data_IF_644544260693
#
_entry.id   IF_644544260693
#
_cell.length_a   1.000
_cell.length_b   1.000
_cell.length_c   1.000
_cell.angle_alpha   90.00
_cell.angle_beta   90.00
_cell.angle_gamma   90.00
#
_symmetry.space_group_name_H-M   'P 1'
#
loop_
_entity.id
_entity.type
_entity.pdbx_description
1 polymer ?
#
# COMPACT_ATOMS: atom_id res chain seq x y z
N UNK A 1 -9.69 29.33 -21.26
CA UNK A 1 -8.43 28.09 -21.58
C UNK A 1 -9.32 27.18 -20.00
N UNK A 2 -9.38 26.25 -20.26
CA UNK A 2 -10.12 25.19 -19.39
C UNK A 2 -8.55 24.85 -17.88
N UNK A 3 -8.86 25.95 -16.51
CA UNK A 3 -7.89 25.54 -15.38
C UNK A 3 -8.03 23.97 -15.39
N UNK A 4 -7.33 23.52 -15.70
CA UNK A 4 -6.60 21.73 -14.64
C UNK A 4 -6.66 21.86 -13.36
N UNK A 5 -6.75 21.06 -12.51
CA UNK A 5 -6.21 20.80 -11.23
C UNK A 5 -4.93 20.16 -11.49
N UNK A 6 -3.79 21.09 -10.24
CA UNK A 6 -2.36 20.96 -10.59
C UNK A 6 -2.47 19.08 -10.64
N UNK A 7 -2.74 17.74 -9.84
CA UNK A 7 -2.65 16.53 -10.21
C UNK A 7 -2.89 15.91 -11.93
N UNK A 8 -4.01 16.30 -12.43
CA UNK A 8 -4.52 16.22 -13.42
C UNK A 8 -3.56 16.76 -14.63
N UNK A 9 -3.22 17.78 -14.69
CA UNK A 9 -2.34 18.53 -15.75
C UNK A 9 -0.77 18.27 -15.74
N UNK A 10 -0.30 17.58 -14.46
CA UNK A 10 0.50 16.83 -14.43
C UNK A 10 1.02 15.82 -14.87
N UNK A 11 -0.31 14.70 -14.43
CA UNK A 11 -0.56 13.45 -15.11
C UNK A 11 -1.27 13.24 -15.97
N UNK A 12 -1.43 14.47 -17.34
CA UNK A 12 -1.66 14.39 -18.52
C UNK A 12 0.09 14.70 -19.07
N UNK A 13 0.67 15.18 -18.93
CA UNK A 13 1.47 15.76 -18.89
C UNK A 13 2.49 14.24 -18.68
N UNK A 14 3.02 13.55 -17.75
CA UNK A 14 3.75 12.62 -17.75
C UNK A 14 3.02 11.47 -18.48
N UNK A 15 2.04 11.33 -18.92
CA UNK A 15 1.31 10.05 -19.86
C UNK A 15 1.93 10.56 -21.12
N UNK A 16 2.10 12.22 -21.47
CA UNK A 16 2.86 12.59 -22.84
C UNK A 16 4.18 12.70 -22.86
N UNK A 17 4.94 12.71 -21.81
CA UNK A 17 6.28 12.52 -21.72
C UNK A 17 6.69 10.60 -21.78
N UNK A 18 5.44 10.08 -21.53
CA UNK A 18 6.00 8.58 -21.52
C UNK A 18 5.50 7.94 -22.71
N UNK A 19 4.90 8.17 -23.69
CA UNK A 19 3.79 8.17 -24.87
C UNK A 19 2.33 7.18 -24.38
N UNK A 20 2.21 7.61 -23.32
CA UNK A 20 1.18 6.76 -23.07
C UNK A 20 -0.51 7.22 -23.45
N UNK A 21 -0.83 6.51 -24.52
CA UNK A 21 -2.80 6.94 -24.94
C UNK A 21 -3.66 7.40 -23.93
N UNK A 22 -4.05 8.45 -24.04
CA UNK A 22 -4.71 8.88 -22.83
C UNK A 22 -6.51 8.41 -23.58
N UNK A 23 -7.55 7.29 -23.40
CA UNK A 23 -8.45 7.35 -24.16
C UNK A 23 -9.45 7.54 -23.08
N UNK A 24 -10.57 7.70 -23.87
CA UNK A 24 -12.11 7.66 -23.17
C UNK A 24 -12.88 6.22 -23.61
N UNK A 25 -13.91 5.60 -22.64
CA UNK A 25 -15.21 4.61 -23.18
C UNK A 25 -16.15 5.53 -23.47
N UNK A 26 -16.81 5.10 -24.92
CA UNK A 26 -18.25 5.77 -25.29
C UNK A 26 -19.27 5.77 -24.26
N UNK A 27 -19.34 4.70 -23.48
CA UNK A 27 -20.29 4.45 -22.35
C UNK A 27 -19.61 6.09 -21.45
N UNK A 28 -18.73 6.20 -20.77
CA UNK A 28 -18.68 7.74 -20.22
C UNK A 28 -19.44 8.80 -21.57
N UNK A 29 -19.39 8.98 -22.29
CA UNK A 29 -19.92 10.02 -22.85
C UNK A 29 -21.61 10.21 -22.77
N UNK A 30 -21.76 8.73 -23.37
CA UNK A 30 -23.35 8.49 -22.81
C UNK A 30 -23.64 8.89 -21.01
N UNK A 31 -22.99 8.50 -20.11
CA UNK A 31 -23.16 9.22 -18.61
C UNK A 31 -23.23 10.42 -19.05
N UNK A 32 -22.13 10.99 -19.00
CA UNK A 32 -21.99 13.04 -19.31
C UNK A 32 -23.28 13.71 -19.61
N UNK A 33 -23.59 12.56 -20.87
CA UNK A 33 -24.96 13.45 -21.64
C UNK A 33 -26.36 13.11 -20.83
N UNK A 34 -26.06 12.52 -20.04
CA UNK A 34 -27.70 12.97 -18.98
C UNK A 34 -26.86 13.40 -18.08
N UNK A 35 -25.81 14.26 -17.78
CA UNK A 35 -26.08 15.28 -16.62
C UNK A 35 -26.55 16.32 -16.71
N UNK A 36 -27.45 16.40 -15.63
CA UNK A 36 -29.17 17.59 -15.26
C UNK A 36 -28.16 18.70 -15.51
N UNK A 37 -26.95 19.15 -14.94
CA UNK A 37 -26.34 20.42 -14.62
C UNK A 37 -25.79 20.50 -16.37
N UNK A 38 -25.86 21.49 -16.40
CA UNK A 38 -26.12 21.97 -18.39
C UNK A 38 -24.42 22.79 -18.27
N UNK A 39 -23.64 23.56 -17.74
CA UNK A 39 -22.82 24.30 -16.98
C UNK A 39 -21.81 22.73 -16.99
N UNK A 40 -21.97 21.89 -16.22
CA UNK A 40 -21.13 20.88 -15.81
C UNK A 40 -20.79 19.92 -17.42
N UNK A 41 -22.09 19.63 -17.46
CA UNK A 41 -21.93 18.98 -19.15
C UNK A 41 -21.23 19.17 -19.66
N UNK A 42 -21.49 20.36 -20.19
CA UNK A 42 -20.66 21.01 -21.51
C UNK A 42 -18.89 21.24 -20.91
N UNK A 43 -18.63 21.48 -19.74
CA UNK A 43 -17.31 21.62 -19.61
C UNK A 43 -17.00 20.57 -19.39
N UNK A 44 -17.53 19.35 -19.22
CA UNK A 44 -16.56 18.06 -19.23
C UNK A 44 -16.57 17.10 -20.49
N UNK A 45 -17.70 17.60 -21.21
CA UNK A 45 -17.43 17.26 -22.64
C UNK A 45 -16.47 17.95 -23.82
N UNK A 46 -16.35 19.41 -23.53
CA UNK A 46 -15.33 19.57 -23.89
C UNK A 46 -14.05 19.50 -23.28
N UNK A 47 -13.68 19.32 -21.95
CA UNK A 47 -12.15 18.20 -21.76
C UNK A 47 -12.36 16.92 -22.40
N UNK A 48 -13.39 15.93 -22.26
CA UNK A 48 -13.53 14.82 -23.00
C UNK A 48 -12.77 14.67 -24.59
N UNK A 49 -12.72 15.89 -25.15
CA UNK A 49 -12.23 16.06 -26.66
C UNK A 49 -10.61 15.95 -26.58
N UNK A 50 -9.81 16.03 -25.59
CA UNK A 50 -8.64 15.81 -24.80
C UNK A 50 -8.03 14.26 -25.47
N UNK A 51 -9.23 13.24 -25.41
CA UNK A 51 -8.56 12.13 -24.96
C UNK A 51 -9.32 11.35 -26.40
N UNK A 52 -8.71 10.17 -26.90
CA UNK A 52 -8.94 9.63 -28.11
C UNK A 52 -10.23 8.64 -27.72
N UNK A 53 -10.89 8.30 -28.58
CA UNK A 53 -11.90 7.43 -28.24
C UNK A 53 -11.58 6.23 -27.89
N UNK A 54 -12.02 5.33 -27.74
CA UNK A 54 -11.86 4.13 -27.79
C UNK A 54 -13.06 3.68 -28.84
N UNK A 55 -12.19 2.91 -29.70
CA UNK A 55 -13.54 2.32 -30.90
C UNK A 55 -13.19 0.81 -30.36
N UNK A 56 -14.28 -0.35 -31.22
CA UNK A 56 -14.56 -0.80 -31.32
C UNK A 56 -14.94 -1.97 -29.40
N UNK A 57 -15.82 -0.91 -28.60
CA UNK A 57 -15.58 -1.27 -26.73
C UNK A 57 -16.54 -2.50 -26.96
N UNK A 58 -16.08 -3.64 -26.37
CA UNK A 58 -17.19 -4.58 -26.23
C UNK A 58 -18.38 -4.06 -25.07
N UNK A 59 -19.78 -4.52 -25.47
CA UNK A 59 -20.98 -4.42 -24.58
C UNK A 59 -20.86 -5.31 -23.05
N UNK A 60 -21.00 -5.31 -22.18
CA UNK A 60 -20.97 -5.96 -20.91
C UNK A 60 -22.02 -6.99 -21.11
N UNK A 61 -21.70 -8.63 -21.38
CA UNK A 61 -22.71 -9.31 -20.52
C UNK A 61 -23.41 -9.16 -19.47
N UNK A 62 -22.61 -8.33 -18.68
CA UNK A 62 -23.61 -8.60 -17.46
C UNK A 62 -24.84 -7.79 -17.28
N UNK A 63 -24.94 -7.04 -18.72
CA UNK A 63 -26.01 -6.08 -18.73
C UNK A 63 -27.16 -6.65 -18.89
N UNK A 64 -28.02 -6.80 -18.10
CA UNK A 64 -29.03 -7.12 -18.55
C UNK A 64 -30.57 -6.35 -18.25
N UNK A 65 -32.58 -6.90 -19.09
CA UNK A 65 -33.18 -5.47 -19.12
C UNK A 65 -33.43 -5.00 -17.91
N UNK A 66 -32.96 -5.18 -16.70
CA UNK A 66 -33.06 -4.91 -15.30
C UNK A 66 -32.08 -3.73 -14.70
N UNK A 67 -31.09 -3.71 -15.62
CA UNK A 67 -29.87 -3.00 -15.43
C UNK A 67 -29.99 -1.94 -15.46
N UNK A 68 -29.74 -0.85 -14.23
CA UNK A 68 -29.85 1.04 -14.37
C UNK A 68 -29.05 1.02 -15.98
N UNK A 69 -29.20 2.36 -16.50
CA UNK A 69 -28.31 3.37 -17.26
C UNK A 69 -27.25 3.36 -17.13
N UNK A 70 -26.83 3.65 -15.42
CA UNK A 70 -25.76 3.98 -15.01
C UNK A 70 -25.21 2.78 -14.58
N UNK A 71 -25.57 2.03 -13.83
CA UNK A 71 -24.96 0.50 -14.08
C UNK A 71 -24.41 -0.30 -15.38
N UNK A 72 -25.22 -0.54 -16.44
CA UNK A 72 -24.91 -0.54 -17.83
C UNK A 72 -23.53 0.00 -18.33
N UNK A 73 -23.55 1.64 -17.73
CA UNK A 73 -22.75 2.41 -18.22
C UNK A 73 -20.73 1.76 -17.42
N UNK A 74 -21.05 1.73 -16.32
CA UNK A 74 -20.12 1.34 -15.32
C UNK A 74 -19.51 0.13 -15.63
N UNK A 75 -20.50 -1.08 -15.99
CA UNK A 75 -20.43 -2.47 -16.73
C UNK A 75 -19.28 -2.27 -17.75
N UNK A 76 -19.80 -1.80 -19.02
CA UNK A 76 -18.95 -1.93 -19.92
C UNK A 76 -17.46 -1.52 -20.13
N UNK A 77 -17.34 -0.47 -19.10
CA UNK A 77 -16.10 0.17 -19.03
C UNK A 77 -15.34 -0.73 -18.30
N UNK A 78 -16.12 -1.04 -17.19
CA UNK A 78 -15.19 -2.51 -16.46
C UNK A 78 -15.15 -3.42 -17.65
N UNK A 79 -16.03 -4.16 -18.09
CA UNK A 79 -15.40 -5.30 -19.34
C UNK A 79 -14.84 -4.92 -20.36
N UNK A 80 -14.37 -3.48 -20.81
CA UNK A 80 -13.62 -3.08 -21.52
C UNK A 80 -12.40 -2.99 -21.21
N UNK A 81 -11.87 -3.20 -20.04
CA UNK A 81 -10.71 -3.31 -18.75
C UNK A 81 -10.51 -4.95 -18.91
N UNK A 82 -11.90 -5.64 -18.43
CA UNK A 82 -11.62 -7.17 -18.67
C UNK A 82 -11.08 -7.61 -19.68
N UNK A 83 -11.66 -7.44 -20.87
CA UNK A 83 -11.09 -7.75 -22.22
C UNK A 83 -9.42 -7.13 -22.15
N UNK A 84 -8.85 -6.70 -21.28
CA UNK A 84 -7.49 -6.19 -21.90
C UNK A 84 -7.78 -4.81 -22.99
N UNK A 85 -9.09 -4.20 -23.61
CA UNK A 85 -8.70 -3.28 -24.08
C UNK A 85 -8.03 -1.92 -24.05
N UNK A 86 -7.71 -1.63 -22.71
CA UNK A 86 -6.75 -0.98 -21.91
C UNK A 86 -5.91 -1.45 -20.84
N UNK A 87 -4.86 -0.88 -20.23
CA UNK A 87 -4.04 -1.10 -19.32
C UNK A 87 -4.13 -0.61 -18.30
N UNK A 88 -5.06 0.32 -18.04
CA UNK A 88 -5.54 1.07 -16.53
C UNK A 88 -6.49 1.92 -17.03
N UNK A 89 -7.72 1.88 -15.69
CA UNK A 89 -8.27 3.19 -16.04
C UNK A 89 -8.40 4.01 -14.63
N UNK A 90 -8.73 5.44 -15.08
CA UNK A 90 -8.69 6.60 -13.95
C UNK A 90 -10.38 6.75 -13.83
N UNK A 91 -10.66 7.13 -12.78
CA UNK A 91 -11.50 7.04 -12.22
C UNK A 91 -11.17 7.46 -10.82
N UNK A 92 -12.23 8.65 -10.38
CA UNK A 92 -12.80 9.32 -9.26
C UNK A 92 -14.60 8.49 -8.70
N UNK A 93 -14.82 7.36 -9.28
CA UNK A 93 -16.08 6.75 -8.97
C UNK A 93 -15.60 5.36 -8.29
N UNK A 94 -16.22 6.03 -7.05
CA UNK A 94 -16.11 5.47 -6.20
C UNK A 94 -16.95 3.60 -6.31
N UNK A 95 -18.04 3.47 -7.05
CA UNK A 95 -18.90 2.24 -6.97
C UNK A 95 -17.80 1.40 -8.09
N UNK A 96 -17.02 2.07 -8.98
CA UNK A 96 -16.12 1.31 -10.27
C UNK A 96 -15.10 1.03 -9.57
N UNK A 97 -14.90 1.46 -8.49
CA UNK A 97 -13.31 1.17 -7.45
C UNK A 97 -14.11 -0.03 -6.74
N UNK A 98 -15.41 -0.19 -6.31
CA UNK A 98 -15.78 -1.34 -5.33
C UNK A 98 -15.73 -2.48 -6.34
N UNK A 99 -16.88 -2.51 -7.53
CA UNK A 99 -17.09 -3.69 -8.12
C UNK A 99 -15.36 -3.66 -9.22
N UNK A 100 -15.24 -3.26 -9.93
CA UNK A 100 -13.27 -3.89 -10.08
C UNK A 100 -12.75 -4.63 -8.99
N UNK A 101 -12.66 -4.52 -7.45
CA UNK A 101 -11.91 -4.84 -6.73
C UNK A 101 -13.27 -6.24 -6.35
N UNK A 102 -14.42 -6.69 -6.30
CA UNK A 102 -15.12 -7.89 -6.12
C UNK A 102 -14.89 -8.11 -7.47
N UNK A 103 -14.16 -7.70 -8.70
CA UNK A 103 -13.86 -8.73 -9.77
C UNK A 103 -12.94 -9.19 -9.87
N UNK A 104 -11.74 -8.99 -8.93
CA UNK A 104 -10.51 -9.17 -8.56
C UNK A 104 -9.58 -8.08 -9.75
N UNK A 105 -9.62 -7.29 -10.23
CA UNK A 105 -8.55 -6.31 -10.99
C UNK A 105 -8.64 -4.52 -10.50
N UNK A 106 -9.00 -4.61 -9.18
CA UNK A 106 -9.27 -3.13 -8.85
C UNK A 106 -7.44 -2.43 -8.95
N UNK A 107 -6.65 -3.23 -9.03
CA UNK A 107 -4.89 -3.26 -8.74
C UNK A 107 -5.27 -2.27 -10.19
N UNK A 108 -5.63 -2.23 -10.81
CA UNK A 108 -5.78 -1.93 -12.75
C UNK A 108 -6.51 0.07 -12.68
N UNK A 109 -6.87 -0.01 -11.87
CA UNK A 109 -8.01 0.65 -11.27
C UNK A 109 -7.68 1.97 -10.35
N UNK A 110 -6.89 2.87 -10.93
CA UNK A 110 -6.76 4.28 -10.20
C UNK A 110 -7.77 5.69 -10.02
N UNK A 111 -7.53 6.60 -9.08
CA UNK A 111 -7.77 8.13 -8.98
C UNK A 111 -6.93 8.39 -10.18
N UNK A 112 -6.99 9.76 -9.30
CA UNK A 112 -6.30 10.72 -10.64
C UNK A 112 -4.43 11.16 -9.54
N UNK A 113 -4.72 11.08 -8.59
CA UNK A 113 -3.66 10.84 -7.83
C UNK A 113 -2.51 9.96 -7.27
N UNK A 114 -3.48 9.17 -7.39
CA UNK A 114 -2.50 7.46 -7.57
C UNK A 114 -2.05 7.06 -8.98
N UNK A 115 -2.41 7.74 -10.21
CA UNK A 115 -2.17 7.52 -11.53
C UNK A 115 -1.19 8.39 -11.47
N UNK A 116 -1.19 9.13 -11.31
CA UNK A 116 -0.33 10.30 -11.17
C UNK A 116 1.20 10.10 -10.76
N UNK A 117 1.05 9.39 -9.48
CA UNK A 117 2.43 9.03 -8.50
C UNK A 117 2.68 8.06 -9.30
N UNK A 118 2.08 6.73 -9.83
CA UNK A 118 2.47 6.21 -10.63
C UNK A 118 3.27 6.43 -11.79
N UNK A 119 2.58 7.32 -12.35
CA UNK A 119 3.41 7.59 -13.88
C UNK A 119 5.02 8.47 -13.61
N UNK A 120 4.81 9.07 -12.20
CA UNK A 120 6.08 10.04 -11.69
C UNK A 120 7.10 8.91 -10.76
N UNK A 121 6.57 7.75 -10.33
CA UNK A 121 7.42 6.90 -10.33
C UNK A 121 7.98 6.12 -11.92
N UNK A 122 7.28 6.01 -12.58
CA UNK A 122 7.79 5.20 -13.87
C UNK A 122 8.88 5.97 -14.71
N UNK A 123 8.67 7.33 -14.60
CA UNK A 123 8.95 8.60 -15.60
C UNK A 123 10.41 9.34 -14.90
N UNK A 124 10.17 9.62 -13.29
CA UNK A 124 10.74 10.51 -12.87
C UNK A 124 11.01 9.50 -11.51
N UNK A 125 11.88 8.88 -11.47
CA UNK A 125 12.20 8.11 -10.07
C UNK A 125 12.74 8.46 -8.86
N UNK A 126 13.93 8.96 -9.61
CA UNK A 126 14.75 9.99 -8.94
C UNK A 126 14.31 11.14 -8.01
N UNK A 127 12.86 11.37 -8.08
CA UNK A 127 12.70 12.84 -7.77
C UNK A 127 11.53 11.72 -6.19
N UNK A 128 10.85 10.82 -6.52
CA UNK A 128 10.21 10.01 -5.87
C UNK A 128 10.58 9.35 -4.57
N UNK A 129 10.87 10.37 -3.36
CA UNK A 129 11.31 10.28 -1.99
C UNK A 129 9.98 10.06 -1.11
N UNK A 130 10.10 8.70 -0.90
CA UNK A 130 8.80 8.50 -0.24
C UNK A 130 9.06 9.20 1.47
N UNK A 131 8.19 10.01 1.71
CA UNK A 131 8.79 11.11 3.13
C UNK A 131 8.44 10.20 4.32
N UNK A 132 9.32 10.41 5.14
CA UNK A 132 9.81 10.00 6.68
C UNK A 132 8.58 9.88 7.12
N UNK A 133 8.43 9.12 8.31
CA UNK A 133 7.47 9.17 8.98
C UNK A 133 7.75 9.26 10.58
N UNK A 134 8.02 10.37 11.31
CA UNK A 134 8.26 10.88 12.02
C UNK A 134 7.85 10.61 13.08
N UNK A 135 7.88 10.17 14.82
CA UNK A 135 6.87 10.10 15.46
C UNK A 135 7.29 11.26 16.55
N UNK A 136 6.19 12.35 16.72
CA UNK A 136 5.80 13.50 17.43
C UNK A 136 5.24 13.59 18.55
N UNK A 137 5.31 14.16 19.94
CA UNK A 137 4.84 14.61 20.74
C UNK A 137 3.55 15.79 19.91
N UNK A 138 2.45 15.42 20.36
CA UNK A 138 1.23 16.69 20.01
C UNK A 138 1.53 17.77 20.32
N UNK A 139 2.16 17.86 21.26
CA UNK A 139 2.05 19.27 21.29
C UNK A 139 2.96 20.44 20.24
N UNK A 140 4.20 19.27 19.92
CA UNK A 140 4.71 20.11 19.10
C UNK A 140 4.38 20.73 18.01
N UNK A 141 2.68 20.01 17.53
CA UNK A 141 2.32 20.53 16.46
C UNK A 141 1.25 21.38 16.21
N UNK A 142 1.08 22.07 17.45
CA UNK A 142 0.07 22.78 18.23
C UNK A 142 -0.23 24.00 17.52
N UNK A 143 0.81 24.56 16.64
CA UNK A 143 1.18 26.08 16.02
C UNK A 143 1.48 25.91 14.74
N UNK A 144 1.00 24.31 13.91
CA UNK A 144 0.69 24.38 12.80
C UNK A 144 -1.05 23.69 12.60
N UNK A 145 -1.52 23.89 13.78
CA UNK A 145 -3.48 23.78 13.92
C UNK A 145 -3.87 24.35 12.50
N UNK A 146 -3.56 26.26 12.47
CA UNK A 146 -4.19 26.40 11.40
C UNK A 146 -3.79 26.32 9.62
N UNK A 147 -2.81 25.11 9.53
CA UNK A 147 -2.71 24.73 7.62
C UNK A 147 -4.13 23.64 7.40
N UNK A 148 -3.61 23.36 6.16
CA UNK A 148 -4.60 23.29 5.24
C UNK A 148 -5.17 21.83 5.69
N UNK A 149 -4.58 20.60 6.24
CA UNK A 149 -4.21 19.72 6.55
C UNK A 149 -4.98 19.33 8.02
N UNK A 150 -5.10 20.31 8.60
CA UNK A 150 -5.98 20.28 9.96
C UNK A 150 -7.94 21.05 9.56
N UNK A 151 -7.58 21.96 9.00
CA UNK A 151 -8.70 22.68 8.05
C UNK A 151 -9.56 21.31 7.63
N UNK A 152 -8.95 20.62 6.93
CA UNK A 152 -9.82 19.63 6.46
C UNK A 152 -10.05 18.25 7.89
N UNK A 153 -9.68 18.29 8.85
CA UNK A 153 -10.09 17.76 9.63
C UNK A 153 -11.44 18.31 10.61
N UNK A 154 -10.92 19.67 10.79
CA UNK A 154 -12.24 20.01 11.51
C UNK A 154 -13.71 19.85 10.55
N UNK A 155 -13.53 20.47 9.11
CA UNK A 155 -14.41 20.08 8.54
C UNK A 155 -15.51 19.27 8.44
N UNK A 156 -14.37 17.68 8.86
CA UNK A 156 -15.50 16.56 9.36
C UNK A 156 -15.52 15.79 10.66
N UNK A 157 -14.93 16.91 11.58
CA UNK A 157 -14.81 16.36 12.89
C UNK A 157 -15.86 17.44 13.85
N UNK A 158 -16.09 18.69 13.86
CA UNK A 158 -16.51 19.86 14.25
C UNK A 158 -18.17 19.34 14.04
N UNK A 159 -18.98 19.55 15.30
CA UNK A 159 -19.87 19.87 15.46
C UNK A 159 -20.22 20.88 16.62
N UNK A 160 -21.63 21.25 16.38
CA UNK A 160 -21.47 22.52 18.14
C UNK A 160 -21.33 22.13 19.31
N UNK A 161 -21.34 20.58 19.59
CA UNK A 161 -20.74 20.23 21.00
C UNK A 161 -19.00 20.10 20.69
N UNK A 162 -18.51 19.99 19.65
CA UNK A 162 -17.52 19.05 19.54
C UNK A 162 -16.31 19.61 18.60
N UNK A 163 -15.03 20.05 19.17
CA UNK A 163 -14.07 20.94 18.36
C UNK A 163 -12.96 20.26 18.31
N UNK A 164 -11.94 19.74 17.09
CA UNK A 164 -10.92 19.29 16.72
C UNK A 164 -9.74 19.52 17.75
N UNK A 165 -10.15 21.22 17.67
CA UNK A 165 -9.04 22.20 18.18
C UNK A 165 -8.67 22.03 19.68
N UNK A 166 -9.92 21.73 20.36
CA UNK A 166 -10.17 21.94 21.63
C UNK A 166 -9.37 20.51 22.02
N UNK A 167 -9.98 19.20 21.22
CA UNK A 167 -9.62 18.23 21.66
C UNK A 167 -7.92 17.34 21.41
N UNK A 168 -7.88 18.19 20.33
CA UNK A 168 -6.05 18.54 20.16
C UNK A 168 -5.54 18.79 21.63
N UNK A 169 -5.62 19.71 21.42
CA UNK A 169 -4.64 20.72 22.81
C UNK A 169 -4.99 19.70 24.04
N UNK A 170 -6.10 19.53 24.34
CA UNK A 170 -6.72 18.24 25.55
C UNK A 170 -5.83 17.45 25.29
N UNK A 171 -5.40 16.37 24.57
CA UNK A 171 -4.60 14.86 24.38
C UNK A 171 -3.48 15.78 24.33
N UNK A 172 -2.88 16.40 23.58
CA UNK A 172 -1.71 16.97 23.92
C UNK A 172 -0.84 17.47 25.00
N UNK A 173 -1.81 18.06 26.25
CA UNK A 173 -1.81 18.30 27.75
C UNK A 173 -1.41 16.44 28.14
N UNK A 174 -2.23 15.65 27.89
CA UNK A 174 -1.55 14.52 28.53
C UNK A 174 -0.33 13.46 27.66
N UNK A 175 0.81 14.24 26.76
CA UNK A 175 1.78 13.66 26.50
C UNK A 175 1.56 13.14 25.03
N UNK A 176 0.30 13.06 25.24
CA UNK A 176 0.26 12.36 23.37
C UNK A 176 1.11 12.17 22.28
N UNK A 177 1.59 11.11 21.89
CA UNK A 177 2.26 11.39 20.47
C UNK A 177 1.60 11.02 19.40
N UNK A 178 2.04 11.76 18.06
CA UNK A 178 1.43 11.21 16.96
C UNK A 178 2.62 11.02 15.95
N UNK A 179 2.16 10.00 14.63
CA UNK A 179 3.06 9.87 14.00
C UNK A 179 2.96 11.18 12.35
N UNK A 180 3.66 11.55 12.14
CA UNK A 180 3.55 12.93 11.29
C UNK A 180 4.32 12.21 9.63
N UNK A 181 3.99 12.74 8.15
CA UNK A 181 4.88 13.28 7.65
C UNK A 181 4.47 14.48 6.96
N UNK A 182 5.57 14.91 6.45
CA UNK A 182 6.13 16.22 5.85
C UNK A 182 6.53 15.99 4.30
N UNK A 183 6.47 17.12 3.95
CA UNK A 183 6.74 17.21 2.79
C UNK A 183 8.02 18.15 2.31
N UNK A 184 9.26 17.99 2.26
CA UNK A 184 10.58 18.79 3.10
C UNK A 184 10.15 19.02 4.37
N UNK A 185 11.13 19.81 5.11
CA UNK A 185 11.43 20.89 6.46
C UNK A 185 10.02 21.33 6.37
N UNK A 186 9.21 21.43 6.00
CA UNK A 186 7.72 21.84 5.52
C UNK A 186 6.34 21.48 6.47
N UNK A 187 5.34 21.94 6.29
CA UNK A 187 4.15 21.67 6.86
C UNK A 187 3.85 20.78 7.36
N UNK A 188 2.88 19.86 8.07
CA UNK A 188 2.52 18.59 8.25
C UNK A 188 1.47 17.88 7.04
N UNK A 189 2.00 17.40 6.23
CA UNK A 189 1.29 17.02 4.89
C UNK A 189 0.30 15.90 4.98
N UNK A 190 0.19 14.27 6.42
CA UNK A 190 -0.48 13.45 6.80
C UNK A 190 -0.11 13.52 8.35
N UNK A 191 -0.65 12.86 9.34
CA UNK A 191 -1.11 12.94 10.92
C UNK A 191 -1.90 11.55 10.85
N UNK A 192 -1.42 10.64 11.76
CA UNK A 192 -2.01 9.13 12.62
C UNK A 192 -1.56 9.59 14.16
N UNK A 193 -3.27 10.09 14.78
CA UNK A 193 -2.56 10.16 16.18
C UNK A 193 -3.23 8.99 16.86
N UNK A 194 -2.33 8.23 17.81
CA UNK A 194 -2.24 7.39 18.42
C UNK A 194 -2.55 6.82 20.18
N UNK A 195 -3.29 6.02 20.73
CA UNK A 195 -3.15 5.62 22.06
C UNK A 195 -3.23 4.11 22.34
N UNK A 196 -2.72 3.93 23.54
CA UNK A 196 -2.48 2.18 23.88
C UNK A 196 -4.27 2.84 25.04
N UNK A 197 -5.10 1.88 25.01
CA UNK A 197 -6.37 1.60 25.61
C UNK A 197 -6.24 0.06 26.09
N UNK A 198 -7.07 -0.25 27.04
CA UNK A 198 -6.95 -1.47 27.89
C UNK A 198 -8.82 -1.76 28.23
N UNK A 199 -9.01 -2.77 27.39
CA UNK A 199 -10.36 -3.47 27.66
C UNK A 199 -11.95 -2.44 27.29
N UNK A 200 -10.93 -1.51 26.67
CA UNK A 200 -11.96 -1.05 25.57
C UNK A 200 -13.25 -0.59 25.17
N UNK A 201 -14.67 -0.14 25.26
CA UNK A 201 -16.07 -0.58 24.28
C UNK A 201 -15.86 -0.14 23.50
N UNK A 202 -16.25 -0.91 22.17
CA UNK A 202 -15.51 -0.35 20.95
C UNK A 202 -16.52 0.06 20.09
N UNK A 203 -17.95 -0.81 20.17
CA UNK A 203 -18.92 -0.53 19.38
C UNK A 203 -20.49 0.33 20.62
N UNK A 204 -21.80 0.38 20.00
CA UNK A 204 -22.85 0.50 20.62
C UNK A 204 -23.39 -0.35 20.92
N UNK A 205 -22.58 -1.96 20.40
CA UNK A 205 -23.17 -3.23 20.61
C UNK A 205 -22.82 -3.50 22.32
N UNK A 206 -21.40 -2.72 22.50
CA UNK A 206 -20.77 -2.70 23.87
C UNK A 206 -19.84 -3.38 23.38
N UNK A 207 -19.26 -3.96 22.80
CA UNK A 207 -18.47 -5.52 22.38
C UNK A 207 -17.18 -4.59 23.11
N UNK A 208 -15.96 -5.41 23.66
CA UNK A 208 -14.89 -4.96 24.24
C UNK A 208 -13.89 -5.95 23.82
N UNK A 209 -12.61 -5.05 23.64
CA UNK A 209 -11.39 -5.64 22.83
C UNK A 209 -11.01 -6.16 24.39
N UNK A 210 -10.10 -7.46 24.00
CA UNK A 210 -9.72 -8.33 25.63
C UNK A 210 -7.97 -7.57 25.60
N UNK A 211 -7.32 -6.87 26.80
CA UNK A 211 -6.11 -6.76 26.85
C UNK A 211 -5.96 -5.54 26.13
N UNK A 212 -4.56 -5.55 25.90
CA UNK A 212 -4.01 -4.05 25.54
C UNK A 212 -4.10 -3.53 24.30
N UNK A 213 -4.76 -2.42 23.13
CA UNK A 213 -5.29 -2.63 21.98
C UNK A 213 -4.40 -0.88 21.92
N UNK A 214 -4.31 -1.19 20.43
CA UNK A 214 -3.78 0.41 20.03
C UNK A 214 -5.20 1.04 19.28
N UNK A 215 -5.30 2.17 19.35
CA UNK A 215 -6.33 2.79 18.69
C UNK A 215 -5.56 4.23 18.07
N UNK A 216 -6.29 3.85 16.86
CA UNK A 216 -5.83 4.88 15.44
C UNK A 216 -6.75 6.08 15.93
N UNK A 217 -6.74 6.81 16.74
CA UNK A 217 -7.54 8.45 17.19
C UNK A 217 -7.77 9.11 15.96
N UNK A 218 -6.80 9.35 14.73
CA UNK A 218 -7.05 10.13 13.69
C UNK A 218 -6.48 9.50 12.96
N UNK A 219 -6.69 9.46 11.91
CA UNK A 219 -5.84 9.13 10.54
C UNK A 219 -6.05 10.04 9.41
N UNK A 220 -5.08 10.64 9.23
CA UNK A 220 -5.40 11.52 7.46
C UNK A 220 -4.66 12.06 6.85
N UNK A 221 -4.07 11.83 5.39
CA UNK A 221 -3.46 11.98 4.43
C UNK A 221 -4.06 12.82 3.68
N UNK A 222 -3.79 14.00 4.19
CA UNK A 222 -3.77 15.26 2.72
C UNK A 222 -3.64 14.94 1.75
N UNK A 223 -4.40 15.78 0.80
CA UNK A 223 -4.85 15.49 -0.77
C UNK A 223 -3.16 15.47 -1.65
N UNK A 224 -2.71 16.63 -1.07
CA UNK A 224 -0.94 16.73 -1.56
C UNK A 224 -0.20 15.31 -2.03
N UNK A 225 -0.41 14.64 -0.77
CA UNK A 225 0.52 13.50 -0.67
C UNK A 225 -0.18 12.39 -1.09
N UNK A 226 -1.64 12.28 -1.29
CA UNK A 226 -2.31 10.95 -1.37
C UNK A 226 -1.65 10.15 -2.22
N UNK A 227 -1.63 8.70 -2.66
CA UNK A 227 -0.79 8.09 -3.23
C UNK A 227 0.26 7.94 -3.73
N UNK A 228 0.86 8.64 -2.35
CA UNK A 228 2.81 8.24 -1.97
C UNK A 228 2.45 6.99 -0.80
N UNK A 229 2.42 6.20 -0.52
CA UNK A 229 1.72 4.78 0.05
C UNK A 229 1.88 5.47 1.73
N UNK A 230 1.70 6.53 2.36
CA UNK A 230 1.78 7.65 3.79
C UNK A 230 1.03 6.69 4.31
N UNK A 231 -0.57 6.20 3.49
CA UNK A 231 -1.46 4.84 4.73
C UNK A 231 -0.56 4.24 5.00
N UNK A 232 0.06 3.18 4.19
CA UNK A 232 0.50 2.32 4.33
C UNK A 232 1.69 1.74 5.13
N UNK A 233 2.57 3.10 5.01
CA UNK A 233 4.05 3.38 6.02
C UNK A 233 3.32 4.00 7.91
N UNK A 234 2.12 4.86 7.69
CA UNK A 234 1.26 4.91 8.76
C UNK A 234 0.86 3.57 9.48
N UNK A 235 0.34 2.69 8.94
CA UNK A 235 -0.08 1.20 9.34
C UNK A 235 1.35 0.27 9.62
N UNK A 236 2.54 0.43 8.93
CA UNK A 236 3.65 -0.35 9.29
C UNK A 236 4.23 0.49 10.65
N UNK A 237 4.15 1.64 11.01
CA UNK A 237 4.50 2.29 12.17
C UNK A 237 3.24 1.74 13.22
N UNK A 238 2.18 1.52 12.96
CA UNK A 238 1.38 1.31 13.80
C UNK A 238 1.35 -0.76 14.23
N UNK A 239 1.32 -1.27 13.15
CA UNK A 239 2.15 -2.67 13.28
C UNK A 239 3.41 -2.72 14.41
N UNK A 240 4.23 -2.21 14.13
CA UNK A 240 5.55 -1.87 14.65
C UNK A 240 5.56 -1.71 16.30
N UNK A 241 4.68 -0.85 16.33
CA UNK A 241 4.21 0.01 17.87
C UNK A 241 3.39 -1.14 18.34
N UNK A 242 2.46 -1.55 17.93
CA UNK A 242 1.89 -2.82 18.72
C UNK A 242 2.58 -4.12 18.66
N UNK A 243 3.09 -4.43 18.08
CA UNK A 243 4.58 -5.31 18.37
C UNK A 243 4.99 -5.27 19.63
N UNK A 244 5.88 -4.08 19.96
CA UNK A 244 6.58 -3.63 20.64
C UNK A 244 6.33 -3.22 21.85
N UNK A 245 4.82 -2.70 22.07
CA UNK A 245 4.04 -2.76 22.95
C UNK A 245 2.82 -3.96 23.44
N UNK A 246 3.18 -5.04 22.99
CA UNK A 246 2.20 -6.49 23.10
C UNK A 246 1.09 -5.67 23.40
N UNK A 247 0.66 -5.11 22.26
CA UNK A 247 -1.07 -5.05 22.07
C UNK A 247 -1.56 -6.61 21.26
N UNK A 248 -2.89 -7.00 21.74
CA UNK A 248 -3.40 -8.10 21.21
C UNK A 248 -4.44 -7.62 20.04
N UNK A 249 -4.55 -6.69 19.56
CA UNK A 249 -5.89 -6.08 18.93
C UNK A 249 -5.16 -3.94 18.50
N UNK A 250 -5.31 -3.57 17.41
CA UNK A 250 -5.55 -2.53 16.30
C UNK A 250 -6.67 -1.91 15.87
N UNK A 251 -7.52 -0.86 16.43
CA UNK A 251 -8.37 -0.76 16.09
C UNK A 251 -8.87 0.84 15.56
N UNK A 252 -9.92 1.45 14.84
CA UNK A 252 -9.45 2.78 14.35
C UNK A 252 -11.45 2.98 14.13
N UNK A 253 -12.08 4.07 14.51
CA UNK A 253 -13.53 4.60 14.10
C UNK A 253 -13.35 5.33 12.92
N UNK A 254 -14.00 5.45 12.01
CA UNK A 254 -14.05 5.85 10.74
C UNK A 254 -15.22 6.02 10.02
N UNK A 255 -15.76 7.30 8.99
CA UNK A 255 -17.02 7.45 8.12
C UNK A 255 -16.78 6.57 7.22
N UNK A 256 -17.96 6.29 6.62
CA UNK A 256 -18.16 5.54 5.68
C UNK A 256 -17.67 5.91 4.00
N UNK A 257 -17.76 8.00 4.03
CA UNK A 257 -17.24 8.28 3.02
C UNK A 257 -15.68 8.23 2.78
N UNK A 258 -14.68 7.95 4.22
CA UNK A 258 -13.35 7.71 3.75
C UNK A 258 -12.96 6.19 2.86
N UNK A 259 -13.60 6.40 1.95
CA UNK A 259 -13.86 4.92 1.27
C UNK A 259 -12.04 4.29 0.90
N UNK A 260 -11.21 5.61 0.28
CA UNK A 260 -9.87 4.77 0.05
C UNK A 260 -9.19 4.31 1.24
N UNK A 261 -9.43 4.90 2.81
CA UNK A 261 -9.19 4.73 4.03
C UNK A 261 -9.84 3.06 4.31
N UNK A 262 -10.89 2.73 4.44
CA UNK A 262 -11.61 1.55 4.65
C UNK A 262 -10.64 0.27 3.99
N UNK A 263 -10.46 0.92 2.28
CA UNK A 263 -10.08 -0.13 1.54
C UNK A 263 -8.40 -0.52 1.85
N UNK A 264 -8.20 0.36 2.55
CA UNK A 264 -6.37 -0.01 2.80
C UNK A 264 -6.58 -0.31 4.14
N UNK A 265 -7.21 -0.52 5.02
CA UNK A 265 -7.38 -1.02 6.35
C UNK A 265 -7.92 -2.76 5.77
N UNK A 266 -9.04 -2.67 4.68
CA UNK A 266 -9.10 -3.69 4.73
C UNK A 266 -7.85 -4.97 4.15
N UNK A 267 -6.82 -4.48 3.53
CA UNK A 267 -6.01 -4.79 2.62
C UNK A 267 -5.04 -4.91 3.45
N UNK A 268 -5.30 -4.43 4.72
CA UNK A 268 -4.15 -4.94 6.22
C UNK A 268 -4.91 -5.75 7.01
N UNK A 269 -5.98 -6.55 6.60
CA UNK A 269 -6.66 -7.20 7.83
C UNK A 269 -7.63 -6.40 8.91
N UNK A 270 -8.30 -5.31 8.46
CA UNK A 270 -8.78 -4.93 9.50
C UNK A 270 -10.04 -5.38 9.16
N UNK A 271 -11.25 -5.82 10.42
CA UNK A 271 -12.42 -5.74 10.02
C UNK A 271 -13.21 -5.36 10.22
N UNK A 272 -14.93 -5.71 10.00
CA UNK A 272 -16.31 -4.41 10.72
C UNK A 272 -16.44 -5.07 11.80
N UNK A 273 -16.87 -4.46 12.73
CA UNK A 273 -17.13 -4.72 14.35
C UNK A 273 -18.15 -4.11 14.63
N UNK A 274 -19.13 -3.37 13.75
CA UNK A 274 -20.10 -2.66 14.12
C UNK A 274 -20.02 -1.44 13.43
N UNK A 275 -20.87 -0.20 14.26
CA UNK A 275 -20.40 1.39 14.34
C UNK A 275 -20.57 1.50 15.85
N UNK A 276 -19.58 3.00 16.08
CA UNK A 276 -19.71 3.17 17.31
C UNK A 276 -20.43 4.86 16.91
N UNK A 277 -21.56 4.89 16.87
CA UNK A 277 -22.55 6.16 16.66
C UNK A 277 -22.72 6.01 14.60
N UNK A 278 -22.32 7.22 14.34
CA UNK A 278 -22.13 7.30 12.98
C UNK A 278 -21.08 6.90 12.44
N UNK A 279 -20.12 5.94 13.12
CA UNK A 279 -18.49 5.96 12.00
C UNK A 279 -18.91 4.66 12.18
N UNK A 280 -18.16 3.33 11.32
CA UNK A 280 -17.58 2.27 11.33
C UNK A 280 -16.47 2.30 12.03
N UNK A 281 -16.87 1.10 13.14
CA UNK A 281 -15.74 0.50 14.09
C UNK A 281 -14.84 -0.84 13.46
N UNK A 282 -13.53 -0.54 12.87
CA UNK A 282 -12.79 -1.41 12.03
C UNK A 282 -11.29 -1.83 13.39
N UNK A 283 -11.60 -3.45 13.16
CA UNK A 283 -10.46 -4.15 14.34
C UNK A 283 -9.72 -4.93 13.11
N UNK A 284 -8.11 -5.19 13.30
CA UNK A 284 -7.53 -5.49 12.81
C UNK A 284 -6.74 -6.84 14.86
N UNK A 285 -6.81 -7.92 14.65
CA UNK A 285 -6.42 -8.66 15.07
C UNK A 285 -4.65 -8.72 15.31
N UNK A 286 -4.22 -8.56 16.48
CA UNK A 286 -2.94 -8.34 16.55
C UNK A 286 -2.11 -9.38 17.75
N UNK A 287 -2.11 -10.44 17.84
CA UNK A 287 -1.72 -11.06 19.16
C UNK A 287 -0.43 -11.07 19.09
N UNK A 288 -0.04 -11.24 20.61
CA UNK A 288 1.31 -11.31 21.21
C UNK A 288 2.19 -12.31 20.21
N UNK A 289 1.09 -13.67 20.37
CA UNK A 289 1.76 -14.65 20.15
C UNK A 289 1.38 -14.80 18.27
N UNK A 290 1.59 -15.92 17.96
CA UNK A 290 1.24 -16.64 16.40
C UNK A 290 0.20 -17.26 17.17
N UNK A 291 -0.89 -16.88 16.10
CA UNK A 291 -2.38 -17.84 16.31
C UNK A 291 -2.48 -19.25 15.65
N UNK A 292 -3.01 -20.08 16.12
CA UNK A 292 -2.76 -21.52 16.01
C UNK A 292 -4.19 -21.90 15.03
N UNK A 293 -3.88 -21.25 13.88
CA UNK A 293 -5.50 -21.31 13.11
C UNK A 293 -4.73 -21.58 11.42
N UNK A 294 -5.69 -22.76 11.22
CA UNK A 294 -5.43 -23.38 9.49
C UNK A 294 -6.55 -22.78 8.92
N UNK A 295 -5.48 -21.37 8.05
CA UNK A 295 -6.16 -20.85 6.68
C UNK A 295 -4.82 -20.74 5.73
N UNK A 296 -5.16 -20.44 4.81
CA UNK A 296 -3.91 -20.38 4.09
C UNK A 296 -2.50 -19.64 4.24
N UNK A 297 -1.61 -19.56 3.89
CA UNK A 297 -0.51 -18.91 4.56
C UNK A 297 -0.90 -17.28 4.15
N UNK A 298 -0.71 -17.18 2.82
CA UNK A 298 -1.66 -15.66 2.55
C UNK A 298 -2.47 -14.78 3.03
N UNK A 299 -3.84 -15.56 3.27
CA UNK A 299 -4.49 -14.72 4.37
C UNK A 299 -4.27 -14.63 5.53
N UNK A 300 -3.32 -15.85 6.34
CA UNK A 300 -2.50 -15.73 7.82
C UNK A 300 -2.02 -14.35 8.01
N UNK A 301 -0.94 -14.43 6.75
CA UNK A 301 -0.18 -12.99 6.99
C UNK A 301 -0.69 -11.64 6.56
N UNK A 302 -2.25 -11.81 5.79
CA UNK A 302 -2.74 -10.35 6.03
C UNK A 302 -3.34 -10.33 7.23
N UNK A 303 -4.03 -11.40 7.19
CA UNK A 303 -4.47 -10.98 9.15
C UNK A 303 -4.08 -11.28 10.32
N UNK A 304 -2.66 -11.48 10.26
CA UNK A 304 -2.21 -11.67 11.68
C UNK A 304 -0.77 -10.81 11.38
N UNK A 305 -0.74 -10.17 10.70
CA UNK A 305 0.62 -9.50 10.50
C UNK A 305 1.10 -8.76 11.66
N UNK A 306 2.75 -8.66 11.86
CA UNK A 306 3.76 -9.65 11.09
C UNK A 306 3.76 -10.90 11.41
N UNK A 307 3.13 -11.33 12.11
CA UNK A 307 3.00 -13.14 12.07
C UNK A 307 2.87 -14.16 10.39
N UNK A 308 3.19 -14.54 10.47
CA UNK A 308 3.16 -15.42 9.29
C UNK A 308 3.82 -17.42 9.51
N UNK A 309 2.50 -17.56 8.79
CA UNK A 309 3.10 -19.36 8.74
C UNK A 309 4.67 -19.70 8.12
N UNK A 310 5.07 -20.29 8.96
CA UNK A 310 6.29 -21.17 8.73
C UNK A 310 6.23 -22.75 8.98
N UNK A 311 4.73 -23.54 8.76
CA UNK A 311 5.03 -24.88 9.03
C UNK A 311 5.66 -25.43 7.66
N UNK A 312 6.25 -26.83 7.81
CA UNK A 312 6.51 -27.76 6.53
C UNK A 312 5.24 -27.51 5.48
N UNK A 313 4.20 -26.94 5.38
CA UNK A 313 3.54 -26.74 3.86
C UNK A 313 3.34 -25.58 3.31
N UNK A 314 4.58 -24.74 3.67
CA UNK A 314 4.81 -23.40 3.25
C UNK A 314 6.19 -23.51 2.82
N UNK A 315 7.00 -23.54 1.96
CA UNK A 315 8.39 -23.41 1.26
C UNK A 315 9.48 -22.08 1.74
N UNK A 316 10.01 -22.11 1.73
CA UNK A 316 11.51 -21.27 1.85
C UNK A 316 12.07 -21.11 0.94
N UNK A 317 12.56 -20.13 0.63
CA UNK A 317 13.65 -19.46 -0.81
C UNK A 317 14.76 -18.47 -0.07
N UNK A 318 16.49 -18.89 -0.30
CA UNK A 318 16.79 -17.45 -0.38
C UNK A 318 16.73 -16.84 -1.93
N UNK A 319 16.76 -15.71 -2.11
CA UNK A 319 16.79 -14.72 -2.87
C UNK A 319 17.89 -13.69 -2.84
N UNK A 320 18.80 -14.21 -3.85
CA UNK A 320 19.85 -13.14 -4.19
C UNK A 320 19.65 -11.79 -4.83
N UNK A 321 20.20 -10.90 -4.05
CA UNK A 321 19.64 -9.43 -4.56
C UNK A 321 21.14 -8.90 -4.88
N UNK A 322 20.75 -7.68 -5.81
CA UNK A 322 22.22 -6.94 -5.90
C UNK A 322 22.13 -5.52 -4.47
N UNK A 323 23.16 -4.88 -4.06
CA UNK A 323 23.47 -3.99 -3.32
C UNK A 323 22.49 -3.10 -3.73
N UNK A 324 22.51 -2.07 -5.22
CA UNK A 324 21.43 -0.91 -5.31
C UNK A 324 20.40 -1.41 -5.24
N UNK A 325 19.21 -2.64 -5.66
CA UNK A 325 18.16 -2.94 -5.53
C UNK A 325 17.71 -2.95 -3.90
N UNK A 326 18.65 -3.74 -3.35
CA UNK A 326 18.59 -4.52 -1.85
C UNK A 326 18.34 -2.69 -1.36
N UNK A 327 19.38 -1.74 -1.64
CA UNK A 327 19.19 -0.58 -0.92
C UNK A 327 17.85 0.21 -0.89
N UNK A 328 16.91 -0.17 -2.33
CA UNK A 328 16.30 0.82 -2.58
C UNK A 328 14.42 -0.13 -1.99
N UNK A 329 14.81 -1.63 -1.59
CA UNK A 329 13.60 -1.82 -1.27
C UNK A 329 13.94 -2.09 0.03
N UNK A 330 14.65 -2.21 0.97
CA UNK A 330 14.89 -1.98 2.28
C UNK A 330 16.17 -0.52 2.62
N UNK A 331 15.18 0.15 2.49
CA UNK A 331 16.11 1.75 2.73
C UNK A 331 16.07 1.81 4.29
N UNK A 332 15.75 1.12 4.88
CA UNK A 332 15.56 0.97 6.43
C UNK A 332 16.55 0.55 7.23
N UNK A 333 17.11 -0.61 6.47
CA UNK A 333 18.46 -1.06 6.94
C UNK A 333 19.90 -0.17 6.41
N UNK A 334 19.81 0.63 5.92
CA UNK A 334 20.82 1.54 5.56
C UNK A 334 20.76 2.62 6.39
N UNK A 335 19.29 3.52 6.88
CA UNK A 335 19.75 3.99 7.99
C UNK A 335 19.57 3.86 9.43
N UNK A 336 19.28 2.64 9.88
CA UNK A 336 19.97 2.21 11.26
C UNK A 336 21.06 2.04 10.97
N UNK A 337 21.84 1.43 10.25
CA UNK A 337 23.51 1.81 10.45
C UNK A 337 24.29 3.26 9.97
N UNK A 338 23.53 4.52 10.35
CA UNK A 338 23.97 5.85 10.30
C UNK A 338 23.71 6.51 11.46
N UNK A 339 22.65 5.64 12.45
CA UNK A 339 22.67 6.41 13.80
C UNK A 339 23.69 7.70 14.50
N UNK A 340 23.22 8.68 14.13
CA UNK A 340 23.29 10.01 14.31
C UNK A 340 22.73 11.21 13.98
N UNK A 341 21.14 11.08 13.17
CA UNK A 341 20.18 11.78 12.75
C UNK A 341 18.54 11.37 12.22
N UNK A 342 17.73 12.17 13.22
CA UNK A 342 16.48 11.62 12.71
C UNK A 342 15.59 10.33 12.90
N UNK A 343 14.58 10.02 14.06
CA UNK A 343 14.17 8.64 13.96
C UNK A 343 13.01 8.98 12.95
N UNK A 344 12.93 8.38 11.92
CA UNK A 344 12.09 7.59 10.82
C UNK A 344 11.89 6.28 11.30
N UNK A 345 10.85 6.18 11.42
CA UNK A 345 9.65 5.43 11.94
C UNK A 345 9.87 4.18 10.63
N UNK A 346 9.51 4.34 9.85
CA UNK A 346 9.04 3.71 8.26
C UNK A 346 9.92 4.08 7.11
N UNK A 347 10.46 3.95 5.88
CA UNK A 347 10.82 4.69 4.59
C UNK A 347 10.53 3.77 3.86
N UNK A 348 10.13 2.49 3.50
CA UNK A 348 9.59 1.57 2.57
C UNK A 348 8.19 1.09 3.12
N UNK A 349 7.23 0.56 2.03
CA UNK A 349 5.86 0.05 2.03
C UNK A 349 6.34 -1.29 2.25
N UNK A 350 5.01 -2.14 3.11
CA UNK A 350 5.30 -3.66 3.74
C UNK A 350 4.98 -4.11 2.20
N UNK A 351 4.07 -3.70 1.55
CA UNK A 351 3.94 -4.65 0.05
C UNK A 351 4.65 -3.88 -0.52
N UNK A 352 5.88 -4.83 -1.27
CA UNK A 352 7.06 -4.60 -2.21
C UNK A 352 6.71 -5.81 -3.50
N UNK A 353 7.52 -5.12 -4.70
CA UNK A 353 7.97 -5.86 -6.06
C UNK A 353 9.44 -6.30 -6.28
N UNK A 354 9.71 -7.25 -6.43
CA UNK A 354 11.07 -7.50 -7.05
C UNK A 354 11.11 -8.49 -8.35
N UNK A 355 12.04 -7.79 -9.33
CA UNK A 355 11.90 -8.36 -10.62
C UNK A 355 13.11 -9.08 -10.27
N UNK A 356 13.12 -10.38 -11.42
CA UNK A 356 14.42 -11.12 -11.27
C UNK A 356 14.14 -12.10 -12.67
N UNK A 357 15.25 -12.93 -12.73
CA UNK A 357 15.60 -13.82 -14.00
C UNK A 357 15.73 -15.04 -13.49
N UNK A 358 15.42 -15.20 -12.14
CA UNK A 358 15.60 -16.93 -11.77
C UNK A 358 14.90 -17.84 -12.37
N UNK A 359 15.75 -19.20 -12.66
CA UNK A 359 15.18 -20.18 -13.59
C UNK A 359 13.80 -20.76 -12.85
N UNK A 360 13.79 -20.98 -11.35
CA UNK A 360 12.80 -21.36 -10.47
C UNK A 360 11.57 -20.99 -11.13
N UNK A 361 10.14 -21.75 -11.34
CA UNK A 361 8.94 -21.64 -11.53
C UNK A 361 8.25 -22.20 -9.93
N UNK A 362 9.04 -22.53 -9.26
CA UNK A 362 8.34 -23.49 -7.69
C UNK A 362 7.73 -23.15 -7.05
N UNK A 363 8.02 -20.98 -6.88
CA UNK A 363 7.40 -20.31 -5.70
C UNK A 363 6.00 -19.72 -6.06
N UNK A 364 5.00 -20.03 -5.04
CA UNK A 364 3.75 -19.65 -4.57
C UNK A 364 2.99 -18.37 -3.83
N UNK A 365 1.97 -18.16 -3.67
CA UNK A 365 1.60 -17.50 -2.85
C UNK A 365 1.65 -17.64 -1.23
N UNK A 366 2.43 -17.33 -0.36
CA UNK A 366 2.11 -17.81 1.04
C UNK A 366 3.52 -18.32 1.44
N UNK A 367 4.36 -18.75 0.53
CA UNK A 367 6.03 -19.38 0.92
C UNK A 367 6.32 -17.97 1.53
N UNK A 368 7.62 -18.50 1.98
CA UNK A 368 9.07 -17.18 2.58
C UNK A 368 9.59 -17.23 1.67
N UNK A 369 10.00 -15.81 1.48
CA UNK A 369 11.59 -15.76 0.65
C UNK A 369 12.77 -14.91 1.48
N UNK A 370 13.96 -14.97 1.62
CA UNK A 370 15.12 -14.97 2.52
C UNK A 370 15.41 -14.20 1.59
N UNK A 371 16.10 -12.50 1.70
CA UNK A 371 16.39 -11.63 0.74
C UNK A 371 17.91 -11.93 0.97
N UNK A 372 18.92 -12.25 0.48
CA UNK A 372 20.46 -12.08 0.75
C UNK A 372 20.82 -11.36 0.16
N UNK A 373 21.64 -10.12 0.39
CA UNK A 373 22.67 -9.04 -0.21
C UNK A 373 23.73 -9.42 -1.08
N UNK A 374 24.11 -9.42 -1.96
CA UNK A 374 25.27 -10.62 -3.00
C UNK A 374 26.08 -9.25 -3.39
N UNK A 375 27.15 -9.37 -3.55
CA UNK A 375 28.61 -8.57 -3.44
C UNK A 375 29.34 -7.55 -2.03
N UNK A 376 28.88 -6.98 -1.42
CA UNK A 376 29.41 -6.20 -0.31
C UNK A 376 29.23 -6.69 1.12
N UNK A 377 28.04 -6.96 1.87
CA UNK A 377 27.61 -7.72 2.66
C UNK A 377 27.43 -8.66 2.91
N UNK A 378 27.02 -9.85 1.90
CA UNK A 378 27.07 -11.09 1.63
C UNK A 378 26.01 -11.58 2.55
N UNK A 379 25.17 -11.17 3.23
CA UNK A 379 24.19 -11.64 4.31
C UNK A 379 22.07 -11.54 3.83
N UNK A 380 22.02 -12.68 4.60
CA UNK A 380 20.18 -12.42 4.81
C UNK A 380 20.01 -11.37 5.60
N UNK A 381 19.15 -10.94 5.08
CA UNK A 381 18.60 -9.63 5.64
C UNK A 381 17.09 -9.07 6.05
N UNK A 382 16.36 -9.70 5.31
CA UNK A 382 15.29 -9.50 5.01
C UNK A 382 14.05 -10.75 5.44
N UNK A 383 13.32 -10.84 5.61
CA UNK A 383 12.16 -12.19 5.27
C UNK A 383 11.08 -11.19 4.43
N UNK A 384 10.54 -12.40 3.69
CA UNK A 384 8.85 -11.61 3.42
C UNK A 384 8.74 -12.53 2.62
N UNK A 385 7.05 -12.57 2.86
CA UNK A 385 5.79 -13.63 2.50
C UNK A 385 5.44 -13.20 0.81
N UNK A 386 5.69 -14.13 -0.05
CA UNK A 386 5.12 -14.03 -1.29
C UNK A 386 3.94 -13.88 -1.53
N UNK A 387 2.89 -12.80 -2.30
CA UNK A 387 1.81 -12.31 -2.56
C UNK A 387 1.75 -13.39 -3.94
N UNK A 388 2.24 -13.11 -4.56
CA UNK A 388 2.28 -13.14 -6.54
C UNK A 388 3.39 -13.15 -6.95
N UNK A 389 3.36 -14.43 -7.45
CA UNK A 389 4.43 -15.06 -8.46
C UNK A 389 4.60 -15.27 -9.86
N UNK A 390 4.95 -14.10 -10.93
CA UNK A 390 4.56 -14.38 -12.09
C UNK A 390 5.44 -14.06 -13.45
N UNK A 391 5.50 -14.51 -14.46
CA UNK A 391 6.31 -14.55 -15.17
C UNK A 391 5.65 -13.79 -17.03
N UNK A 392 6.43 -12.97 -17.20
CA UNK A 392 5.70 -11.72 -17.92
C UNK A 392 7.50 -11.35 -19.16
N UNK A 393 6.60 -10.95 -20.42
CA UNK A 393 7.68 -11.04 -21.64
C UNK A 393 7.58 -9.56 -21.86
N UNK A 394 6.74 -9.01 -21.20
CA UNK A 394 6.32 -7.36 -21.59
C UNK A 394 6.16 -6.43 -21.21
N UNK A 395 7.45 -5.35 -21.16
CA UNK A 395 7.40 -4.45 -20.67
C UNK A 395 6.47 -3.96 -19.64
N UNK A 396 5.21 -3.47 -20.55
CA UNK A 396 4.18 -2.95 -20.37
C UNK A 396 3.26 -3.85 -18.97
N UNK A 397 3.03 -5.22 -19.65
CA UNK A 397 2.37 -5.89 -18.42
C UNK A 397 3.37 -5.65 -17.09
N UNK A 398 4.10 -6.12 -16.87
CA UNK A 398 5.46 -5.80 -15.86
C UNK A 398 5.13 -4.59 -15.00
N UNK A 399 4.80 -3.33 -15.99
CA UNK A 399 4.96 -1.74 -15.29
C UNK A 399 3.41 -1.91 -15.04
N UNK A 400 2.52 -2.44 -15.41
CA UNK A 400 1.01 -2.56 -14.66
C UNK A 400 1.00 -3.25 -13.19
N UNK A 401 1.72 -4.45 -13.25
CA UNK A 401 1.28 -5.15 -12.24
C UNK A 401 2.14 -4.48 -10.92
N UNK A 402 3.48 -4.50 -11.59
CA UNK A 402 3.89 -3.71 -10.25
C UNK A 402 3.83 -2.11 -9.83
N UNK A 403 3.26 -1.34 -10.59
CA UNK A 403 2.44 0.18 -10.77
C UNK A 403 2.97 0.50 -8.97
N UNK A 404 2.18 0.39 -8.37
CA UNK A 404 1.86 0.66 -6.81
C UNK A 404 3.26 0.39 -6.16
N UNK A 405 3.72 -0.62 -7.08
CA UNK A 405 4.69 -1.73 -5.90
C UNK A 405 6.11 -1.67 -6.05
N UNK A 406 6.29 -1.45 -6.96
CA UNK A 406 7.37 -1.20 -7.71
C UNK A 406 8.25 0.34 -7.60
N UNK A 407 9.92 -0.07 -7.40
CA UNK A 407 11.06 0.64 -7.33
C UNK A 407 12.20 0.67 -8.33
N UNK A 408 11.60 0.25 -9.49
CA UNK A 408 12.01 0.05 -11.08
C UNK A 408 11.63 0.86 -11.66
N UNK A 409 12.74 1.68 -12.59
CA UNK A 409 11.90 2.70 -13.68
C UNK A 409 11.90 1.94 -14.77
N UNK A 410 10.90 3.02 -15.81
CA UNK A 410 10.37 2.41 -17.10
C UNK A 410 11.65 1.73 -17.64
N UNK A 411 12.91 2.55 -17.95
CA UNK A 411 13.84 2.31 -18.34
C UNK A 411 14.78 0.59 -18.02
N UNK A 412 14.70 0.77 -16.32
CA UNK A 412 14.75 -0.38 -15.64
C UNK A 412 14.43 -1.78 -16.23
N UNK A 413 12.91 -1.84 -16.09
CA UNK A 413 11.71 -2.57 -16.90
C UNK A 413 12.44 -2.76 -17.86
N UNK A 414 12.45 -2.00 -19.01
CA UNK A 414 12.97 -1.91 -20.47
C UNK A 414 14.16 -2.82 -20.44
N UNK A 415 15.09 -2.33 -20.12
CA UNK A 415 16.49 -2.88 -20.09
C UNK A 415 16.54 -4.42 -19.31
N UNK A 416 15.67 -4.78 -18.67
CA UNK A 416 15.53 -6.08 -18.10
C UNK A 416 14.99 -6.84 -19.17
N UNK A 417 13.68 -6.57 -20.02
CA UNK A 417 12.63 -7.27 -20.57
C UNK A 417 13.29 -7.94 -21.95
N UNK A 418 14.90 -8.01 -22.61
CA UNK A 418 15.17 -8.96 -23.58
C UNK A 418 15.16 -10.23 -23.18
N UNK A 419 14.29 -10.76 -21.73
CA UNK A 419 14.31 -12.28 -21.75
C UNK A 419 12.75 -12.10 -20.83
N UNK A 420 12.01 -13.07 -20.40
CA UNK A 420 10.67 -13.16 -20.05
C UNK A 420 11.63 -12.91 -18.39
N UNK A 421 10.52 -11.91 -17.34
CA UNK A 421 11.28 -11.79 -16.40
C UNK A 421 10.32 -12.34 -15.41
N UNK A 422 10.14 -12.89 -14.30
CA UNK A 422 9.71 -12.92 -13.01
C UNK A 422 9.44 -11.83 -11.91
N UNK A 423 8.26 -11.29 -11.73
CA UNK A 423 7.48 -10.37 -10.81
C UNK A 423 7.08 -10.97 -9.92
N UNK A 424 7.98 -10.69 -8.61
CA UNK A 424 7.66 -11.66 -6.69
C UNK A 424 7.23 -10.41 -6.42
N UNK A 425 5.65 -10.42 -6.40
CA UNK A 425 4.70 -9.46 -5.72
C UNK A 425 4.32 -9.96 -3.62
N UNK A 426 5.47 -9.06 -3.03
CA UNK A 426 5.49 -9.78 -1.41
C UNK A 426 5.55 -8.69 -0.16
N UNK A 427 5.04 -9.17 1.05
CA UNK A 427 4.94 -8.28 2.02
C UNK A 427 6.66 -8.73 2.76
N UNK A 428 7.15 -7.53 3.20
CA UNK A 428 8.19 -7.40 4.01
C UNK A 428 7.56 -8.09 5.17
N UNK A 429 7.88 -8.94 5.78
CA UNK A 429 7.66 -9.86 7.18
C UNK A 429 8.55 -8.93 8.26
N UNK A 430 9.77 -8.56 8.54
CA UNK A 430 11.05 -8.18 9.00
C UNK A 430 12.14 -7.64 8.65
N UNK A 431 13.07 -7.24 9.30
CA UNK A 431 14.44 -7.53 8.84
C UNK A 431 15.19 -8.43 10.19
N UNK A 432 16.50 -8.92 9.66
CA UNK A 432 17.01 -9.71 11.03
C UNK A 432 18.10 -8.53 11.25
N UNK A 433 17.87 -7.90 13.03
CA UNK A 433 18.81 -7.57 13.40
C UNK A 433 20.37 -8.03 13.71
N UNK A 434 20.40 -8.86 13.55
CA UNK A 434 21.60 -9.43 12.87
C UNK A 434 21.71 -9.88 11.67
N UNK A 435 22.33 -9.57 10.28
CA UNK A 435 22.34 -10.22 9.06
C UNK A 435 22.83 -11.76 9.38
N UNK A 436 22.29 -12.88 8.70
CA UNK A 436 22.86 -13.86 8.99
C UNK A 436 24.56 -14.02 7.81
N UNK A 437 25.44 -14.24 7.74
CA UNK A 437 26.62 -13.99 6.67
C UNK A 437 26.81 -15.41 5.84
N UNK A 438 27.47 -14.89 4.69
CA UNK A 438 27.50 -16.28 4.15
C UNK A 438 28.19 -17.41 4.25
N UNK A 439 29.09 -16.93 5.57
CA UNK A 439 30.03 -17.65 6.73
C UNK A 439 29.21 -18.57 7.12
N UNK A 440 28.46 -17.85 7.90
CA UNK A 440 27.48 -18.62 8.72
C UNK A 440 26.68 -19.62 8.41
N UNK A 441 25.83 -19.34 7.00
CA UNK A 441 25.31 -20.45 6.05
C UNK A 441 25.77 -21.09 5.96
N UNK A 442 26.97 -20.91 5.59
CA UNK A 442 27.48 -22.41 4.88
C UNK A 442 28.29 -23.28 6.04
N UNK A 443 28.59 -22.74 7.13
CA UNK A 443 29.33 -23.48 8.73
C UNK A 443 27.71 -24.32 8.92
N UNK A 444 26.77 -24.08 8.93
CA UNK A 444 24.94 -24.48 9.48
C UNK A 444 24.65 -25.36 8.23
N UNK A 445 25.49 -25.42 7.01
CA UNK A 445 25.39 -26.43 6.12
C UNK A 445 23.91 -25.81 5.52
N UNK A 446 23.31 -24.66 5.33
CA UNK A 446 22.50 -24.15 4.84
C UNK A 446 22.41 -23.93 3.10
N UNK A 447 23.84 -23.73 3.01
CA UNK A 447 24.21 -23.86 1.33
C UNK A 447 25.77 -24.36 0.69
N UNK A 448 25.25 -25.03 -0.18
CA UNK A 448 26.99 -25.67 -0.56
C UNK A 448 27.45 -24.89 -1.32
N UNK A 449 27.61 -23.85 -1.45
CA UNK A 449 28.09 -22.86 -2.91
C UNK A 449 27.14 -21.49 -3.38
N UNK A 450 27.46 -20.66 -4.00
CA UNK A 450 27.41 -19.14 -4.57
C UNK A 450 26.08 -19.24 -4.83
N UNK A 451 25.32 -18.45 -4.28
CA UNK A 451 23.81 -18.07 -3.93
C UNK A 451 23.36 -17.47 -5.23
N UNK A 452 23.94 -17.98 -6.67
CA UNK A 452 23.38 -16.82 -8.06
C UNK A 452 22.15 -16.93 -8.30
N UNK A 453 21.22 -17.80 -7.73
CA UNK A 453 19.54 -17.77 -7.93
C UNK A 453 18.74 -18.09 -6.89
N UNK A 454 17.53 -17.90 -7.03
CA UNK A 454 16.36 -18.24 -6.13
C UNK A 454 16.47 -19.86 -5.92
N UNK A 455 16.94 -20.11 -4.54
CA UNK A 455 17.48 -21.40 -4.29
C UNK A 455 15.99 -21.88 -3.06
N UNK A 456 15.88 -23.24 -3.17
CA UNK A 456 14.71 -23.72 -1.86
C UNK A 456 15.59 -24.36 -0.82
N UNK A 457 15.31 -23.74 0.37
CA UNK A 457 15.95 -24.50 1.58
C UNK A 457 14.85 -25.43 2.53
N UNK A 458 15.24 -26.14 2.78
CA UNK A 458 14.62 -26.81 4.02
C UNK A 458 13.80 -26.38 4.92
N UNK A 459 12.81 -27.04 5.80
CA UNK A 459 12.56 -26.25 6.94
C UNK A 459 13.21 -26.36 8.19
N UNK A 460 14.62 -27.02 8.33
CA UNK A 460 15.47 -27.11 9.57
C UNK A 460 16.69 -25.97 8.97
N UNK A 461 16.82 -26.09 7.77
CA UNK A 461 17.56 -24.85 7.27
C UNK A 461 17.40 -23.74 7.14
N UNK A 462 15.76 -23.44 7.46
CA UNK A 462 14.98 -22.43 7.71
C UNK A 462 15.36 -21.97 9.42
N UNK A 463 15.37 -23.22 10.21
CA UNK A 463 15.08 -22.87 11.44
C UNK A 463 16.41 -22.84 12.39
N UNK A 464 17.87 -22.85 11.50
CA UNK A 464 18.77 -22.80 12.11
C UNK A 464 19.10 -21.20 11.61
N UNK A 465 18.61 -20.56 10.50
CA UNK A 465 18.52 -19.19 10.38
C UNK A 465 17.91 -18.55 11.47
N UNK A 466 16.44 -18.33 11.42
CA UNK A 466 16.14 -18.15 12.61
C UNK A 466 16.69 -18.09 13.78
N UNK A 467 17.24 -19.17 14.37
CA UNK A 467 18.03 -19.01 15.28
C UNK A 467 19.39 -18.62 15.49
N UNK A 468 19.99 -18.00 14.31
CA UNK A 468 20.91 -17.31 14.25
C UNK A 468 20.67 -16.02 14.36
N UNK A 469 19.42 -15.41 13.64
CA UNK A 469 19.12 -14.31 13.84
C UNK A 469 18.95 -13.52 15.08
N UNK A 470 18.58 -14.76 16.07
CA UNK A 470 17.99 -13.93 17.63
C UNK A 470 19.47 -14.45 18.69
N UNK A 471 20.45 -14.54 18.28
CA UNK A 471 21.78 -14.15 18.34
C UNK A 471 22.66 -12.86 18.29
#
# INVERSE_FOLDING_TARGET
MLVLEPSLANFVRLAGVGGHQLLYHPASKTDIDRDKNTQRRARTLARLQQYTKLEGAPASPRNTAQTSANDACDNDILHALECSAVHALVTEDKEIHTKARQAGFGHQVYNIQTAEDWLRRLHEPAEVHLPNIEDVPMYSLTNQLNSTLFDSLRASYDTPQRSFDAWFREKARTGRNAWIARVDQGAVEAICIYALQTDEVINDAKDRLQGLSLKLCTFKVGEQIRGRKIGELFLKAAFRFATDSRCENIFVHTSDDQFYLLDLLRDFGFEKRGMYGTDIMLVKAHPSSPPNVDIPAIDYARLYFPHYRKDFTVRKFLVPIQPQYHQILFPDLARQAQLFGSSSVAGNAIKQAYLCKAPTNQVQPGDIVLFYRTGDERAVTTIGIVERYEVHENATNIIQIVSRRTVYSQKDIEAMTSTPIKVMLFRVAGHFQSPISYSSLRQENVVSGAIQSITKISDDSFSRLLRLSQG
#
